data_IF_878353294740
#
_entry.id   IF_878353294740
#
_cell.length_a   1.000
_cell.length_b   1.000
_cell.length_c   1.000
_cell.angle_alpha   90.00
_cell.angle_beta   90.00
_cell.angle_gamma   90.00
#
_symmetry.space_group_name_H-M   'P 1'
#
loop_
_entity.id
_entity.type
_entity.pdbx_description
1 polymer ?
#
# COMPACT_ATOMS: atom_id res chain seq x y z
N UNK A 1 39.52 -47.16 -5.14
CA UNK A 1 38.30 -47.54 -4.27
C UNK A 1 38.41 -46.95 -3.03
N UNK A 2 36.54 -45.93 -3.30
CA UNK A 2 36.49 -45.24 -2.41
C UNK A 2 35.90 -46.11 -0.99
N UNK A 3 36.34 -45.59 -0.42
CA UNK A 3 35.92 -46.49 1.44
C UNK A 3 34.51 -46.89 1.37
N UNK A 4 34.05 -47.64 1.97
CA UNK A 4 32.54 -47.70 2.24
C UNK A 4 31.87 -46.85 3.07
N UNK A 5 32.58 -46.51 3.93
CA UNK A 5 31.97 -45.56 5.25
C UNK A 5 31.89 -44.62 4.44
N UNK A 6 32.43 -43.59 3.47
CA UNK A 6 32.33 -42.40 2.92
C UNK A 6 31.28 -42.35 2.07
N UNK A 7 30.80 -43.33 1.00
CA UNK A 7 29.58 -43.91 0.13
C UNK A 7 28.68 -43.65 1.52
N UNK A 8 28.43 -44.38 2.46
CA UNK A 8 27.38 -44.29 3.39
C UNK A 8 27.20 -43.22 4.26
N UNK A 9 28.19 -41.96 4.05
CA UNK A 9 27.86 -40.79 4.85
C UNK A 9 27.23 -40.37 3.75
N UNK A 10 28.02 -40.04 2.69
CA UNK A 10 27.19 -39.16 1.13
C UNK A 10 25.44 -39.43 1.05
N UNK A 11 25.19 -40.95 1.39
CA UNK A 11 23.83 -41.23 1.69
C UNK A 11 23.18 -41.10 2.04
N UNK A 12 23.53 -41.09 3.62
CA UNK A 12 22.77 -40.11 4.70
C UNK A 12 22.52 -38.96 4.32
N UNK A 13 23.86 -37.97 4.01
CA UNK A 13 23.47 -36.51 3.69
C UNK A 13 22.38 -36.27 2.62
N UNK A 14 22.65 -36.98 1.41
CA UNK A 14 21.73 -37.23 0.37
C UNK A 14 19.87 -37.24 1.36
N UNK A 15 20.12 -38.15 1.70
CA UNK A 15 18.86 -38.51 2.35
C UNK A 15 17.96 -37.85 3.22
N UNK A 16 19.06 -37.08 4.58
CA UNK A 16 18.94 -36.17 5.22
C UNK A 16 18.33 -34.63 4.17
N UNK A 17 19.29 -34.21 2.89
CA UNK A 17 18.96 -33.18 2.65
C UNK A 17 17.32 -32.71 1.58
N UNK A 18 17.11 -33.95 0.69
CA UNK A 18 15.99 -34.41 0.28
C UNK A 18 15.02 -34.17 1.70
N UNK A 19 15.20 -34.93 2.71
CA UNK A 19 13.93 -34.82 4.01
C UNK A 19 13.76 -33.19 4.29
N UNK A 20 14.87 -32.62 4.14
CA UNK A 20 14.69 -30.94 4.20
C UNK A 20 13.64 -30.22 3.82
N UNK A 21 14.40 -30.59 2.25
CA UNK A 21 13.16 -30.22 0.52
C UNK A 21 11.82 -30.48 0.89
N UNK A 22 11.74 -31.61 1.21
CA UNK A 22 10.18 -31.65 1.32
C UNK A 22 9.63 -31.06 2.68
N UNK A 23 9.75 -31.39 3.35
CA UNK A 23 9.51 -31.06 5.16
C UNK A 23 9.26 -29.78 4.65
N UNK A 24 10.04 -28.32 3.91
CA UNK A 24 10.23 -26.87 3.84
C UNK A 24 8.94 -27.09 2.67
N UNK A 25 8.78 -27.67 1.54
CA UNK A 25 7.83 -27.55 0.38
C UNK A 25 6.72 -27.41 0.76
N UNK A 26 6.59 -29.08 1.68
CA UNK A 26 5.50 -29.09 2.51
C UNK A 26 4.82 -27.99 3.71
N UNK A 27 5.24 -27.41 4.31
CA UNK A 27 5.24 -26.50 5.13
C UNK A 27 5.16 -25.19 4.35
N UNK A 28 5.58 -24.73 3.32
CA UNK A 28 5.16 -23.46 2.41
C UNK A 28 4.06 -24.09 2.10
N UNK A 29 3.85 -25.01 1.37
CA UNK A 29 1.92 -25.73 0.67
C UNK A 29 1.16 -25.70 1.83
N UNK A 30 1.71 -25.88 3.02
CA UNK A 30 0.43 -25.40 4.33
C UNK A 30 0.24 -24.11 4.40
N UNK A 31 1.06 -23.16 4.29
CA UNK A 31 0.79 -21.99 4.64
C UNK A 31 0.00 -21.22 3.45
N UNK A 32 0.44 -21.57 2.43
CA UNK A 32 -0.37 -21.11 1.43
C UNK A 32 -1.49 -21.56 1.33
N UNK A 33 -1.96 -22.47 1.53
CA UNK A 33 -3.46 -23.35 1.45
C UNK A 33 -4.51 -23.11 2.87
N UNK A 34 -3.64 -22.23 4.09
CA UNK A 34 -4.30 -21.82 4.99
C UNK A 34 -4.89 -20.33 4.59
N UNK A 35 -3.96 -19.72 4.03
CA UNK A 35 -4.72 -18.20 3.73
C UNK A 35 -5.23 -18.36 2.44
N UNK A 36 -5.27 -18.87 1.51
CA UNK A 36 -6.44 -19.23 0.10
C UNK A 36 -7.74 -19.75 0.81
N UNK A 37 -8.03 -20.12 1.92
CA UNK A 37 -9.31 -20.63 2.51
C UNK A 37 -9.41 -19.76 3.48
N UNK A 38 -8.65 -19.27 3.76
CA UNK A 38 -8.99 -17.86 5.07
C UNK A 38 -9.80 -16.72 4.05
N UNK A 39 -9.20 -16.48 3.22
CA UNK A 39 -9.62 -15.46 2.56
C UNK A 39 -10.88 -15.59 1.63
N UNK A 40 -11.51 -17.20 1.28
CA UNK A 40 -13.10 -17.63 1.19
C UNK A 40 -14.06 -17.32 1.86
N UNK A 41 -13.99 -17.50 3.11
CA UNK A 41 -14.79 -17.50 3.91
C UNK A 41 -14.93 -16.45 5.29
N UNK A 42 -14.23 -15.55 5.03
CA UNK A 42 -14.74 -14.38 5.79
C UNK A 42 -15.76 -13.68 5.50
N UNK A 43 -17.41 -14.27 6.21
CA UNK A 43 -18.38 -12.95 5.91
C UNK A 43 -17.15 -11.51 5.50
N UNK A 44 -18.03 -10.88 5.01
CA UNK A 44 -18.20 -9.55 4.58
C UNK A 44 -18.41 -8.83 5.78
N UNK A 45 -17.37 -7.95 6.66
CA UNK A 45 -17.73 -7.71 7.92
C UNK A 45 -18.82 -6.03 7.57
N UNK A 46 -20.05 -6.47 8.45
CA UNK A 46 -20.83 -5.44 8.35
C UNK A 46 -20.12 -4.25 7.99
N UNK A 47 -20.82 -3.04 7.30
CA UNK A 47 -20.20 -1.85 7.15
C UNK A 47 -20.28 -1.35 8.64
N UNK A 48 -18.62 -0.94 9.01
CA UNK A 48 -18.14 -0.18 9.84
C UNK A 48 -19.24 0.77 10.30
N UNK A 49 -20.25 0.69 11.24
CA UNK A 49 -20.85 2.13 11.54
C UNK A 49 -20.47 2.91 11.98
N UNK A 50 -19.56 3.74 11.29
CA UNK A 50 -18.75 5.10 11.85
C UNK A 50 -19.22 6.20 11.88
N UNK A 51 -19.51 7.05 12.53
CA UNK A 51 -19.99 8.68 12.27
C UNK A 51 -19.57 9.06 10.79
N UNK A 52 -20.53 9.92 10.14
CA UNK A 52 -20.10 10.44 9.32
C UNK A 52 -19.54 12.10 9.21
N UNK A 53 -18.45 12.01 8.99
CA UNK A 53 -17.42 12.97 8.95
C UNK A 53 -17.11 13.87 7.91
N UNK A 54 -16.76 15.37 8.29
CA UNK A 54 -16.46 15.93 6.78
C UNK A 54 -14.76 15.51 7.20
N UNK A 55 -14.84 15.33 6.00
CA UNK A 55 -12.75 15.69 5.65
C UNK A 55 -12.47 15.91 4.11
N UNK A 56 -11.11 16.32 4.66
CA UNK A 56 -10.60 16.49 3.30
C UNK A 56 -9.67 15.63 2.25
N UNK A 57 -10.02 15.57 1.12
CA UNK A 57 -9.13 14.71 0.74
C UNK A 57 -8.86 15.74 -0.80
N UNK A 58 -7.77 15.28 -0.86
CA UNK A 58 -6.35 16.20 -1.72
C UNK A 58 -6.14 15.41 -3.09
N UNK A 59 -7.04 15.86 -3.91
CA UNK A 59 -7.60 15.23 -5.23
C UNK A 59 -6.32 15.88 -6.36
N UNK A 60 -5.96 14.68 -7.07
CA UNK A 60 -4.75 15.23 -8.32
C UNK A 60 -5.94 15.37 -8.98
N UNK A 61 -4.61 16.36 -10.00
CA UNK A 61 -5.07 16.61 -11.32
C UNK A 61 -4.53 16.57 -12.73
N UNK A 62 -4.48 15.72 -13.07
CA UNK A 62 -3.52 15.08 -14.57
C UNK A 62 -2.90 16.49 -15.18
N UNK A 63 -4.27 16.86 -15.96
CA UNK A 63 -4.22 17.99 -16.82
C UNK A 63 -3.54 19.15 -16.43
N UNK A 64 -3.74 19.45 -14.72
CA UNK A 64 -3.47 20.71 -14.34
C UNK A 64 -1.99 20.50 -13.73
N UNK A 65 -1.73 19.12 -13.46
CA UNK A 65 -0.54 19.14 -12.92
C UNK A 65 -0.49 19.10 -10.90
N UNK A 66 -1.83 19.43 -10.95
CA UNK A 66 -2.25 19.80 -9.19
C UNK A 66 -3.11 18.84 -8.04
N UNK A 67 -2.65 19.34 -7.45
CA UNK A 67 -3.49 19.09 -6.00
C UNK A 67 -5.21 19.70 -5.86
N UNK A 68 -5.78 19.41 -5.51
CA UNK A 68 -6.95 20.74 -5.09
C UNK A 68 -7.90 19.74 -3.81
N UNK A 69 -7.82 20.21 -2.63
CA UNK A 69 -8.29 19.57 -1.67
C UNK A 69 -9.85 19.81 -1.92
N UNK A 70 -10.68 18.60 -1.49
CA UNK A 70 -12.30 18.64 -1.82
C UNK A 70 -12.69 18.23 -0.48
N UNK A 71 -13.60 18.58 0.23
CA UNK A 71 -14.61 18.14 1.48
C UNK A 71 -15.62 17.20 1.03
N UNK A 72 -15.41 16.25 1.52
CA UNK A 72 -16.40 15.05 1.54
C UNK A 72 -16.80 14.71 2.79
N UNK A 73 -18.32 13.77 2.36
CA UNK A 73 -18.71 13.34 3.99
C UNK A 73 -18.51 11.75 4.20
N UNK A 74 -17.37 11.15 4.59
CA UNK A 74 -16.87 9.58 4.89
C UNK A 74 -17.68 9.27 5.79
N UNK A 75 -17.80 7.95 6.05
CA UNK A 75 -18.23 6.88 7.38
C UNK A 75 -16.58 6.47 7.75
N UNK A 76 -16.54 7.34 9.24
CA UNK A 76 -15.18 6.48 9.51
C UNK A 76 -15.29 6.00 11.03
N UNK A 77 -14.54 4.74 11.20
CA UNK A 77 -14.18 4.18 12.27
C UNK A 77 -14.05 5.06 13.45
N UNK A 78 -13.90 4.17 14.32
CA UNK A 78 -13.31 5.28 15.61
C UNK A 78 -11.61 5.00 16.09
N UNK A 79 -11.07 4.04 15.28
CA UNK A 79 -10.07 3.73 15.54
C UNK A 79 -8.99 4.21 14.69
N UNK A 80 -8.21 4.55 15.32
CA UNK A 80 -7.20 5.70 14.27
C UNK A 80 -6.60 4.91 13.29
N UNK A 81 -6.35 3.82 13.05
CA UNK A 81 -5.15 3.03 11.97
C UNK A 81 -6.60 2.69 11.06
N UNK A 82 -7.81 2.50 11.31
CA UNK A 82 -8.49 2.14 10.24
C UNK A 82 -9.38 3.03 9.77
N UNK A 83 -9.27 4.56 10.45
CA UNK A 83 -9.65 5.53 9.80
C UNK A 83 -8.66 5.90 8.89
N UNK A 84 -7.43 5.78 9.03
CA UNK A 84 -6.62 6.01 8.16
C UNK A 84 -6.55 5.36 7.11
N UNK A 85 -6.86 4.17 6.61
CA UNK A 85 -7.72 2.98 5.28
C UNK A 85 -8.52 3.89 4.87
N UNK A 86 -9.78 4.15 5.78
CA UNK A 86 -10.83 4.39 5.03
C UNK A 86 -10.93 5.38 4.45
N UNK A 87 -10.00 6.45 5.00
CA UNK A 87 -9.53 8.02 4.54
C UNK A 87 -8.86 7.84 2.91
N UNK A 88 -8.26 6.84 2.93
CA UNK A 88 -7.11 6.46 1.69
C UNK A 88 -8.28 5.65 0.58
N UNK A 89 -9.19 4.67 1.05
CA UNK A 89 -9.87 4.02 0.34
C UNK A 89 -10.73 5.12 -0.12
N UNK A 90 -11.60 5.91 0.76
CA UNK A 90 -12.59 7.27 0.08
C UNK A 90 -12.04 7.79 -1.00
N UNK A 91 -10.76 8.01 -1.25
CA UNK A 91 -9.86 8.90 -2.39
C UNK A 91 -9.61 8.05 -3.40
N UNK A 92 -9.40 6.70 -3.01
CA UNK A 92 -9.29 6.22 -4.19
C UNK A 92 -10.42 5.42 -5.22
N UNK A 93 -11.30 5.46 -4.29
CA UNK A 93 -12.77 5.83 -5.07
C UNK A 93 -13.52 6.63 -5.83
N UNK A 94 -12.67 7.77 -5.83
CA UNK A 94 -12.73 9.09 -6.92
C UNK A 94 -11.81 8.51 -7.86
N UNK A 95 -10.59 8.08 -7.63
CA UNK A 95 -10.19 7.75 -8.59
C UNK A 95 -10.27 6.11 -9.39
N UNK A 96 -11.07 5.67 -9.13
CA UNK A 96 -11.43 4.34 -9.82
C UNK A 96 -12.91 5.01 -10.36
N UNK A 97 -13.72 5.97 -10.51
CA UNK A 97 -14.30 6.65 -11.44
C UNK A 97 -14.03 6.55 -12.72
N UNK A 98 -14.77 6.73 -13.71
CA UNK A 98 -14.52 6.44 -14.90
C UNK A 98 -14.07 8.17 -15.17
N UNK A 99 -14.83 9.23 -14.66
CA UNK A 99 -14.66 10.35 -14.98
C UNK A 99 -13.74 11.02 -14.00
N UNK A 100 -12.86 10.20 -13.53
CA UNK A 100 -11.73 10.95 -12.06
C UNK A 100 -11.11 12.03 -13.30
N UNK A 101 -10.28 12.87 -12.59
CA UNK A 101 -9.18 13.85 -13.03
C UNK A 101 -8.01 12.89 -12.69
N UNK A 102 -7.86 11.79 -12.56
CA UNK A 102 -6.76 11.11 -12.34
C UNK A 102 -6.99 9.52 -12.50
N UNK A 103 -7.13 8.80 -13.05
CA UNK A 103 -7.67 7.71 -13.34
C UNK A 103 -6.66 6.72 -12.74
N UNK A 104 -7.08 5.63 -11.90
CA UNK A 104 -6.24 4.90 -11.64
C UNK A 104 -6.71 3.62 -12.25
N UNK A 105 -5.72 2.49 -12.44
CA UNK A 105 -5.86 1.26 -13.60
C UNK A 105 -7.24 0.31 -12.13
N UNK A 106 -8.06 -0.68 -12.93
CA UNK A 106 -8.82 -1.15 -12.57
C UNK A 106 -8.20 -2.39 -11.71
N UNK A 107 -8.87 -2.47 -10.46
CA UNK A 107 -8.53 -3.63 -9.28
C UNK A 107 -7.23 -2.78 -7.90
N UNK A 108 -6.84 -1.40 -8.59
CA UNK A 108 -6.83 -0.84 -7.22
C UNK A 108 -6.63 -0.89 -6.07
N UNK A 109 -6.46 -1.15 -5.33
CA UNK A 109 -6.56 -1.09 -4.00
C UNK A 109 -5.48 -0.61 -2.71
N UNK A 110 -5.99 0.08 -1.51
CA UNK A 110 -5.23 -0.16 -0.40
C UNK A 110 -5.69 -1.14 -0.02
N UNK A 111 -4.49 -1.89 0.35
CA UNK A 111 -4.68 -3.09 1.02
C UNK A 111 -4.57 -2.53 3.31
N UNK A 112 -4.02 -1.95 3.14
CA UNK A 112 -4.00 -1.14 4.58
C UNK A 112 -2.98 -0.14 4.81
N UNK A 113 -3.09 0.39 6.34
CA UNK A 113 -2.29 1.83 6.69
C UNK A 113 -1.74 1.81 7.48
N UNK A 114 -0.73 1.39 8.05
CA UNK A 114 -0.49 1.02 9.52
C UNK A 114 0.64 2.45 10.39
N UNK A 115 -0.20 2.62 11.70
CA UNK A 115 0.33 3.68 12.09
C UNK A 115 1.74 3.54 13.25
N UNK A 116 2.60 4.01 13.08
CA UNK A 116 3.58 3.26 13.75
C UNK A 116 3.97 4.80 14.97
N UNK A 117 4.46 4.85 16.16
CA UNK A 117 4.78 6.14 16.63
C UNK A 117 6.09 5.72 16.41
N UNK A 118 6.44 7.29 16.30
CA UNK A 118 6.34 8.58 16.39
C UNK A 118 6.18 9.05 14.81
N UNK A 119 5.13 9.07 14.29
CA UNK A 119 4.55 9.77 13.29
C UNK A 119 4.90 8.83 12.01
N UNK A 120 5.22 7.97 12.08
CA UNK A 120 5.33 7.14 11.13
C UNK A 120 4.02 6.44 10.21
N UNK A 121 3.47 6.92 8.97
CA UNK A 121 2.49 6.01 8.22
C UNK A 121 3.27 5.05 7.58
N UNK A 122 2.89 3.88 7.35
CA UNK A 122 3.30 2.73 6.28
C UNK A 122 1.85 2.61 5.76
N UNK A 123 1.59 3.01 4.22
CA UNK A 123 0.69 2.59 3.45
C UNK A 123 0.73 1.70 2.66
N UNK A 124 0.23 0.30 2.70
CA UNK A 124 0.42 -0.96 1.84
C UNK A 124 -0.62 -1.00 0.64
N UNK A 125 -0.17 -1.16 -0.29
CA UNK A 125 -0.45 -0.79 -1.82
C UNK A 125 -0.74 -2.55 -2.47
N UNK A 126 -1.99 -2.95 -3.01
CA UNK A 126 -2.00 -4.22 -3.59
C UNK A 126 -0.63 -3.52 -4.97
N UNK A 127 -0.51 -5.03 -5.66
CA UNK A 127 0.15 -5.05 -6.88
C UNK A 127 -0.61 -4.34 -8.32
N UNK A 128 -1.45 -4.33 -8.56
CA UNK A 128 -2.45 -3.98 -9.37
C UNK A 128 -2.78 -2.31 -9.00
N UNK A 129 -2.55 -2.23 -8.06
CA UNK A 129 -2.25 -0.69 -7.75
C UNK A 129 -0.94 -0.15 -8.73
N UNK A 130 0.09 -0.79 -8.40
CA UNK A 130 1.44 0.26 -8.94
C UNK A 130 1.39 -0.41 -10.57
N UNK A 131 0.91 -2.15 -10.87
CA UNK A 131 1.01 -2.55 -12.12
C UNK A 131 0.07 -2.06 -12.97
N UNK A 132 -1.08 -2.06 -12.82
CA UNK A 132 -2.21 -0.89 -13.71
C UNK A 132 -1.59 0.22 -13.73
N UNK A 133 -0.86 1.16 -12.94
CA UNK A 133 -0.97 2.51 -12.92
C UNK A 133 -0.15 2.69 -13.93
N UNK A 134 -0.64 4.34 -14.55
CA UNK A 134 -0.26 4.72 -15.47
C UNK A 134 1.61 5.49 -15.22
N UNK A 135 2.21 5.03 -15.90
CA UNK A 135 3.67 5.39 -16.09
C UNK A 135 3.88 6.84 -16.52
N UNK A 136 4.59 7.75 -15.38
CA UNK A 136 4.80 8.75 -15.73
C UNK A 136 5.06 10.07 -14.39
N UNK A 137 6.21 10.68 -14.62
CA UNK A 137 7.17 11.20 -13.68
C UNK A 137 5.70 12.30 -12.66
N UNK A 138 4.97 12.85 -13.21
CA UNK A 138 4.00 13.71 -12.58
C UNK A 138 2.87 13.47 -12.07
N UNK A 139 2.55 11.27 -13.08
CA UNK A 139 1.05 11.38 -12.60
C UNK A 139 1.40 10.75 -11.54
N UNK A 140 2.69 9.88 -10.92
CA UNK A 140 2.59 9.07 -10.35
C UNK A 140 3.18 9.85 -8.88
N UNK A 141 4.07 10.80 -9.21
CA UNK A 141 4.55 11.92 -8.15
C UNK A 141 2.91 12.46 -7.35
N UNK A 142 2.06 12.83 -8.45
CA UNK A 142 1.00 13.34 -7.87
C UNK A 142 -0.08 12.31 -7.35
N UNK A 143 -0.18 11.00 -7.99
CA UNK A 143 -0.50 10.10 -7.11
C UNK A 143 -0.44 9.87 -5.40
N UNK A 144 1.39 9.60 -5.14
CA UNK A 144 1.91 9.23 -3.84
C UNK A 144 1.25 10.78 -2.99
N UNK A 145 1.54 12.14 -4.21
CA UNK A 145 1.44 12.84 -2.81
C UNK A 145 -0.12 13.38 -2.43
N UNK A 146 -0.80 12.95 -3.21
CA UNK A 146 -2.42 12.78 -3.05
C UNK A 146 -2.47 11.76 -1.83
N UNK A 147 -2.32 10.45 -1.74
CA UNK A 147 -2.03 9.67 -0.56
C UNK A 147 -1.86 10.24 0.62
N UNK A 148 -0.19 11.11 0.70
CA UNK A 148 0.48 11.31 1.58
C UNK A 148 -0.32 12.66 2.42
N UNK A 149 -0.83 13.68 1.28
CA UNK A 149 -1.59 14.75 2.00
C UNK A 149 -3.02 14.59 2.62
N UNK A 150 -3.77 13.64 2.15
CA UNK A 150 -4.97 13.10 2.24
C UNK A 150 -4.95 12.43 3.65
N UNK A 151 -3.92 11.81 4.11
CA UNK A 151 -3.73 11.25 4.97
C UNK A 151 -3.03 12.28 6.23
N UNK A 152 -2.33 12.71 6.09
CA UNK A 152 -1.58 13.87 6.76
C UNK A 152 -2.61 14.77 7.35
N UNK A 153 -3.63 15.29 6.57
CA UNK A 153 -4.14 16.64 6.85
C UNK A 153 -5.63 16.10 7.48
N UNK A 154 -6.22 14.74 7.76
CA UNK A 154 -6.91 14.57 8.42
C UNK A 154 -6.57 13.48 9.49
N UNK A 155 -5.24 12.88 9.87
CA UNK A 155 -4.55 12.02 11.18
C UNK A 155 -3.44 12.61 12.00
N UNK A 156 -3.36 13.10 13.00
CA UNK A 156 -2.76 14.52 12.88
C UNK A 156 -1.50 13.24 13.37
N UNK A 157 -0.19 14.04 13.34
CA UNK A 157 1.30 13.59 14.17
C UNK A 157 1.70 12.77 12.90
N UNK A 158 1.06 12.71 11.67
CA UNK A 158 2.06 11.86 11.01
C UNK A 158 2.72 13.02 10.19
N UNK A 159 4.20 12.80 10.60
CA UNK A 159 5.74 13.30 9.94
C UNK A 159 6.38 12.66 8.62
N UNK A 160 5.99 11.17 8.90
CA UNK A 160 7.07 10.66 7.55
C UNK A 160 5.40 9.33 7.13
N UNK A 161 5.71 9.58 5.87
CA UNK A 161 5.24 8.14 5.09
C UNK A 161 6.06 7.05 4.52
N UNK A 162 6.01 5.74 4.67
CA UNK A 162 6.96 5.13 3.63
C UNK A 162 4.95 4.66 3.10
N UNK A 163 5.74 3.73 1.27
CA UNK A 163 4.81 3.21 0.93
C UNK A 163 5.66 1.87 0.27
N UNK A 164 4.27 1.12 0.28
CA UNK A 164 5.01 -0.67 0.38
C UNK A 164 4.35 -0.98 -0.95
N UNK A 165 3.83 -2.07 -1.51
CA UNK A 165 3.32 -3.35 -2.18
C UNK A 165 3.49 -4.34 -2.08
N UNK A 166 2.20 -4.65 -1.88
CA UNK A 166 1.83 -6.50 -1.41
C UNK A 166 2.76 -6.64 0.13
N UNK A 167 3.27 -5.50 0.86
CA UNK A 167 3.66 -5.40 1.92
C UNK A 167 5.56 -5.65 1.81
N UNK A 168 5.89 -5.55 0.76
CA UNK A 168 7.25 -5.10 0.31
C UNK A 168 7.64 -4.16 0.01
N UNK A 169 8.87 -3.27 -0.07
CA UNK A 169 9.66 -2.88 -0.69
C UNK A 169 9.49 -2.56 -1.73
N UNK A 170 9.48 -1.50 -2.43
CA UNK A 170 9.38 -1.34 -4.03
C UNK A 170 10.24 -0.41 -4.43
N UNK A 171 11.03 -0.05 -5.41
CA UNK A 171 11.90 1.05 -5.49
C UNK A 171 11.41 2.34 -6.19
N UNK A 172 10.35 1.87 -7.41
CA UNK A 172 9.13 2.91 -7.93
C UNK A 172 7.74 2.42 -8.29
N UNK A 173 6.77 3.59 -8.12
CA UNK A 173 5.59 2.96 -8.30
C UNK A 173 5.28 2.21 -9.63
N UNK A 174 5.55 2.77 -10.11
CA UNK A 174 4.89 2.88 -12.16
C UNK A 174 6.24 2.97 -13.11
N UNK A 175 7.58 3.05 -12.35
CA UNK A 175 8.98 3.29 -12.75
C UNK A 175 9.38 4.73 -12.44
N UNK A 176 9.09 5.58 -12.32
CA UNK A 176 9.30 6.91 -11.78
C UNK A 176 9.45 7.68 -10.22
N UNK A 177 8.20 7.52 -10.11
CA UNK A 177 7.98 7.61 -7.97
C UNK A 177 8.73 7.10 -6.80
N UNK A 178 9.77 7.25 -6.49
CA UNK A 178 10.82 6.46 -5.85
C UNK A 178 9.94 5.96 -4.37
N UNK A 179 9.40 5.29 -4.46
CA UNK A 179 9.06 4.61 -3.13
C UNK A 179 10.19 3.49 -2.40
N UNK A 180 11.41 3.72 -2.83
CA UNK A 180 11.85 2.89 -1.49
C UNK A 180 12.19 4.06 -0.30
N UNK A 181 12.27 5.27 -0.66
CA UNK A 181 12.72 6.23 0.64
C UNK A 181 11.47 6.40 1.08
N UNK A 182 11.26 7.18 2.64
CA UNK A 182 10.56 7.71 3.28
C UNK A 182 10.42 9.30 2.89
N UNK A 183 9.05 9.17 2.92
CA UNK A 183 8.41 10.97 2.70
C UNK A 183 8.20 11.39 3.90
N UNK A 184 8.98 12.37 3.82
CA UNK A 184 9.10 13.98 5.15
C UNK A 184 7.70 14.91 4.48
N UNK A 185 6.39 14.77 5.36
CA UNK A 185 5.14 15.05 5.25
C UNK A 185 5.20 16.61 5.30
N UNK A 186 6.21 17.51 6.09
CA UNK A 186 6.32 18.60 5.90
C UNK A 186 6.72 19.40 4.59
N UNK A 187 7.60 18.39 3.96
CA UNK A 187 8.61 19.04 2.85
C UNK A 187 7.35 18.88 1.71
N UNK A 188 6.47 17.74 1.49
CA UNK A 188 5.68 17.46 0.75
C UNK A 188 4.45 18.47 0.87
N UNK A 189 3.85 18.92 2.21
CA UNK A 189 2.79 19.81 2.36
C UNK A 189 3.41 21.21 1.92
N UNK A 190 4.59 21.01 2.01
CA UNK A 190 5.16 22.97 1.41
C UNK A 190 5.43 23.01 0.28
N UNK A 191 6.06 21.62 -0.38
CA UNK A 191 5.99 21.61 -1.87
C UNK A 191 4.03 22.15 -2.86
N UNK A 192 3.49 21.32 -1.91
CA UNK A 192 2.13 21.38 -2.41
C UNK A 192 1.51 22.70 -2.50
N UNK A 193 1.71 23.46 -1.40
CA UNK A 193 1.34 25.07 -0.91
C UNK A 193 2.35 25.47 -2.14
N UNK A 194 3.48 25.34 -2.56
CA UNK A 194 4.02 26.37 -3.45
C UNK A 194 3.41 26.24 -5.02
N UNK A 195 3.10 24.77 -5.21
CA UNK A 195 2.84 24.59 -6.31
C UNK A 195 1.24 25.67 -6.44
N UNK A 196 0.11 25.34 -5.11
CA UNK A 196 -0.74 26.22 -5.56
C UNK A 196 -0.61 27.46 -5.30
N UNK A 197 0.37 28.66 -5.17
CA UNK A 197 0.28 29.32 -5.17
C UNK A 197 0.96 30.02 -6.52
N UNK A 198 1.55 29.53 -7.25
CA UNK A 198 2.31 29.13 -8.28
C UNK A 198 1.06 29.60 -9.53
N UNK A 199 0.05 29.33 -9.28
CA UNK A 199 -1.65 29.86 -10.59
C UNK A 199 -1.97 30.90 -10.21
#
# INVERSE_FOLDING_TARGET
MIPRHLLIGVAILLAATLGMSVYVWKMRSRVHRTEVSALNTQPVAPPVSGATERVTLYVAYDDAGVLRPQQVHVQLPAGRQERAAELLRALLTLYLDKSSPHPLGAGSEIRDVYLVDPGLAVIDLNAAFADNHRSGVLVEELTVVSLIQTLSANIPGITRVKILVEGNERDTLAGHADLSNFYDVPAITQAVAQLQNAQ
#
